data_IF_749674710132
#
_entry.id   IF_749674710132
#
_cell.length_a   1.000
_cell.length_b   1.000
_cell.length_c   1.000
_cell.angle_alpha   90.00
_cell.angle_beta   90.00
_cell.angle_gamma   90.00
#
_symmetry.space_group_name_H-M   'P 1'
#
loop_
_entity.id
_entity.type
_entity.pdbx_description
1 polymer ?
#
# COMPACT_ATOMS: atom_id res chain seq x y z
N UNK A 1 8.54 8.83 23.12
CA UNK A 1 7.49 8.44 21.24
C UNK A 1 6.86 9.39 20.88
N UNK A 2 6.82 10.77 20.66
CA UNK A 2 5.70 10.82 19.67
C UNK A 2 4.52 10.17 18.82
N UNK A 3 3.12 11.08 18.72
CA UNK A 3 2.12 10.04 18.22
C UNK A 3 2.91 10.14 16.42
N UNK A 4 3.17 10.73 15.98
CA UNK A 4 4.22 10.82 14.91
C UNK A 4 5.35 9.87 14.77
N UNK A 5 6.01 9.76 15.87
CA UNK A 5 7.25 8.61 15.56
C UNK A 5 6.42 7.26 15.78
N UNK A 6 5.34 7.13 16.15
CA UNK A 6 4.49 5.49 16.91
C UNK A 6 3.85 5.49 15.46
N UNK A 7 3.77 6.36 14.73
CA UNK A 7 2.40 6.29 13.16
C UNK A 7 3.71 5.60 12.48
N UNK A 8 4.64 6.41 12.19
CA UNK A 8 5.51 6.11 11.39
C UNK A 8 6.72 4.87 11.53
N UNK A 9 7.05 4.70 13.09
CA UNK A 9 7.47 3.35 13.24
C UNK A 9 6.44 1.57 12.97
N UNK A 10 5.66 2.27 13.12
CA UNK A 10 4.32 1.12 13.29
C UNK A 10 4.15 0.48 11.61
N UNK A 11 4.01 1.80 10.54
CA UNK A 11 3.86 1.76 9.20
C UNK A 11 4.95 0.77 8.44
N UNK A 12 6.19 1.83 9.29
CA UNK A 12 7.38 0.52 8.40
C UNK A 12 7.62 -0.48 8.87
N UNK A 13 7.13 -1.14 10.28
CA UNK A 13 7.38 -2.59 10.62
C UNK A 13 6.17 -3.33 10.04
N UNK A 14 4.92 -2.60 9.80
CA UNK A 14 4.09 -3.38 9.32
C UNK A 14 4.36 -3.72 7.76
N UNK A 15 4.59 -2.62 7.34
CA UNK A 15 5.21 -2.87 5.45
C UNK A 15 6.04 -3.50 5.19
N UNK A 16 7.19 -3.47 6.17
CA UNK A 16 8.39 -3.95 6.10
C UNK A 16 7.81 -5.92 5.71
N UNK A 17 7.18 -6.34 6.23
CA UNK A 17 7.05 -7.58 6.52
C UNK A 17 5.55 -8.62 5.68
N UNK A 18 4.87 -7.56 4.90
CA UNK A 18 4.16 -7.50 4.22
C UNK A 18 4.58 -7.93 2.73
N UNK A 19 4.70 -9.12 2.39
CA UNK A 19 5.29 -9.60 1.34
C UNK A 19 4.29 -9.38 0.04
N UNK A 20 3.18 -9.31 -0.05
CA UNK A 20 1.60 -9.04 -0.80
C UNK A 20 1.71 -7.98 -1.03
N UNK A 21 1.84 -6.66 -0.11
CA UNK A 21 1.67 -5.34 -0.26
C UNK A 21 3.33 -5.30 -1.25
N UNK A 22 4.41 -5.22 -0.62
CA UNK A 22 5.86 -4.67 -0.90
C UNK A 22 6.35 -5.47 -2.23
N UNK A 23 6.33 -7.11 -2.40
CA UNK A 23 7.08 -7.61 -3.65
C UNK A 23 5.98 -7.96 -4.61
N UNK A 24 5.00 -8.27 -4.28
CA UNK A 24 3.77 -9.18 -4.94
C UNK A 24 3.75 -8.24 -5.83
N UNK A 25 2.53 -7.08 -5.01
CA UNK A 25 1.98 -5.87 -5.89
C UNK A 25 3.08 -4.56 -5.97
N UNK A 26 4.53 -4.53 -5.33
CA UNK A 26 5.38 -3.46 -5.47
C UNK A 26 5.05 -2.26 -5.15
N UNK A 27 3.66 -2.16 -4.13
CA UNK A 27 3.26 -1.22 -3.63
C UNK A 27 4.81 -0.15 -2.50
N UNK A 28 4.40 1.13 -2.46
CA UNK A 28 5.43 2.23 -1.69
C UNK A 28 4.70 2.60 -0.53
N UNK A 29 5.12 2.52 0.52
CA UNK A 29 4.82 3.28 2.09
C UNK A 29 5.18 4.73 1.94
N UNK A 30 4.70 5.92 1.25
CA UNK A 30 5.01 7.05 1.35
C UNK A 30 4.75 8.26 2.45
N UNK A 31 3.57 7.84 3.24
CA UNK A 31 3.08 8.18 4.42
C UNK A 31 2.50 7.56 5.83
N UNK A 32 2.71 7.64 6.66
CA UNK A 32 2.40 6.68 7.87
C UNK A 32 2.36 7.74 9.33
N UNK A 33 0.77 8.60 9.80
CA UNK A 33 0.80 9.52 10.50
C UNK A 33 -0.51 9.72 11.12
N UNK A 34 -0.71 9.93 11.99
CA UNK A 34 -1.70 10.47 12.87
C UNK A 34 -3.17 10.03 12.17
N UNK A 35 -4.18 9.09 11.80
CA UNK A 35 -5.37 9.31 11.20
C UNK A 35 -5.25 8.86 9.47
N UNK A 36 -3.95 8.85 9.30
CA UNK A 36 -3.57 8.97 8.06
C UNK A 36 -2.22 7.78 7.49
N UNK A 37 -2.53 7.30 6.06
CA UNK A 37 -1.40 6.63 5.41
C UNK A 37 -1.92 6.92 3.78
N UNK A 38 -0.67 6.91 3.66
CA UNK A 38 -0.32 6.90 1.97
C UNK A 38 0.43 5.73 1.33
N UNK A 39 -0.54 4.75 0.82
CA UNK A 39 0.78 4.09 -0.18
C UNK A 39 0.07 4.38 -1.43
N UNK A 40 1.09 3.91 -3.09
CA UNK A 40 1.28 3.79 -3.85
C UNK A 40 1.21 2.81 -4.31
N UNK A 41 1.03 2.32 -5.79
CA UNK A 41 1.18 1.16 -6.01
C UNK A 41 1.24 1.74 -8.05
N UNK A 42 2.39 0.82 -8.63
CA UNK A 42 2.11 1.28 -10.36
C UNK A 42 1.19 0.50 -11.18
N UNK A 43 0.62 1.21 -11.48
CA UNK A 43 -0.54 0.09 -12.35
C UNK A 43 0.61 -0.69 -14.17
N UNK A 44 0.45 -2.07 -14.00
CA UNK A 44 1.15 -2.53 -14.89
C UNK A 44 0.28 -3.28 -15.94
N UNK A 45 0.22 -4.10 -16.82
CA UNK A 45 -0.32 -4.59 -17.48
C UNK A 45 -0.98 -5.86 -16.81
N UNK A 46 -0.55 -6.83 -16.09
CA UNK A 46 -0.76 -7.76 -15.22
C UNK A 46 -1.78 -7.41 -14.27
N UNK A 47 -2.05 -6.16 -14.39
CA UNK A 47 -3.39 -5.54 -13.25
C UNK A 47 -4.33 -5.22 -14.25
N UNK A 48 -4.41 -5.17 -15.04
CA UNK A 48 -5.62 -4.88 -16.04
C UNK A 48 -7.11 -5.73 -15.94
N UNK A 49 -8.20 -5.33 -15.99
CA UNK A 49 -9.83 -6.15 -16.29
C UNK A 49 -9.50 -6.57 -17.86
N UNK A 50 -10.89 -7.30 -18.01
CA UNK A 50 -10.97 -7.51 -19.67
C UNK A 50 -11.36 -5.78 -19.92
N UNK A 51 -11.48 -5.37 -19.65
CA UNK A 51 -11.64 -3.47 -20.08
C UNK A 51 -10.36 -2.50 -20.49
N UNK A 52 -9.48 -2.85 -19.71
CA UNK A 52 -7.65 -2.38 -19.67
C UNK A 52 -7.82 -1.13 -18.96
N UNK A 53 -8.36 -1.57 -18.17
CA UNK A 53 -8.49 -0.32 -16.65
C UNK A 53 -7.99 -1.45 -15.66
N UNK A 54 -7.31 -0.91 -14.16
CA UNK A 54 -6.64 -1.17 -13.05
C UNK A 54 -8.25 -2.62 -12.54
N UNK A 55 -8.05 -3.32 -12.50
CA UNK A 55 -8.97 -4.50 -11.90
C UNK A 55 -9.36 -3.93 -10.65
N UNK A 56 -10.72 -4.23 -10.00
CA UNK A 56 -11.24 -3.67 -8.98
C UNK A 56 -10.51 -4.32 -7.85
N UNK A 57 -10.36 -6.09 -7.92
CA UNK A 57 -9.77 -6.56 -7.02
C UNK A 57 -8.01 -5.98 -6.73
N UNK A 58 -7.30 -5.42 -7.61
CA UNK A 58 -6.58 -4.81 -7.06
C UNK A 58 -6.51 -3.49 -6.45
N UNK A 59 -7.19 -2.96 -6.70
CA UNK A 59 -7.67 -1.41 -6.40
C UNK A 59 -8.09 -1.73 -5.00
N UNK A 60 -9.26 -2.70 -4.48
CA UNK A 60 -9.45 -2.79 -3.06
C UNK A 60 -8.03 -3.44 -2.59
N UNK A 61 -7.16 -4.53 -2.90
CA UNK A 61 -6.02 -4.91 -2.21
C UNK A 61 -4.89 -3.30 -1.85
N UNK A 62 -4.86 -2.34 -3.01
CA UNK A 62 -4.01 -0.89 -2.53
C UNK A 62 -5.26 -0.37 -1.39
N UNK A 63 -6.20 -0.45 -1.42
CA UNK A 63 -7.22 0.15 -0.48
C UNK A 63 -6.90 -0.56 0.87
N UNK A 64 -7.11 -1.59 0.86
CA UNK A 64 -7.24 -2.85 2.08
C UNK A 64 -5.56 -2.46 2.90
N UNK A 65 -4.49 -2.45 1.71
CA UNK A 65 -3.23 -1.95 2.46
C UNK A 65 -2.98 -1.03 3.25
N UNK A 66 -4.17 0.43 2.98
CA UNK A 66 -3.52 1.60 3.86
C UNK A 66 -4.35 2.12 4.95
#
# INVERSE_FOLDING_TARGET
MSPLEKAKKVGETMFAVDTASKDTMGMELLACEPGRAVIRMEVKPLHLNGHQICHGGFIFTLADST
#
